data_IF_083449795891
#
_entry.id   IF_083449795891
#
_cell.length_a   1.000
_cell.length_b   1.000
_cell.length_c   1.000
_cell.angle_alpha   90.00
_cell.angle_beta   90.00
_cell.angle_gamma   90.00
#
_symmetry.space_group_name_H-M   'P 1'
#
loop_
_entity.id
_entity.type
_entity.pdbx_description
1 polymer ?
#
# COMPACT_ATOMS: atom_id res chain seq x y z
N UNK A 1 18.91 -22.41 12.60
CA UNK A 1 18.26 -23.14 11.81
C UNK A 1 16.87 -22.66 11.96
N UNK A 2 16.18 -21.58 11.74
CA UNK A 2 16.17 -20.81 10.60
C UNK A 2 16.32 -19.28 10.72
N UNK A 3 17.00 -18.20 10.29
CA UNK A 3 17.51 -17.09 10.45
C UNK A 3 17.83 -16.12 9.92
N UNK A 4 17.18 -16.95 8.28
CA UNK A 4 17.97 -15.76 7.11
C UNK A 4 17.38 -15.92 5.66
N UNK A 5 15.66 -16.28 5.64
CA UNK A 5 14.88 -16.81 4.47
C UNK A 5 14.29 -15.44 4.53
N UNK A 6 13.83 -14.31 4.85
CA UNK A 6 12.84 -13.21 4.88
C UNK A 6 14.09 -11.93 4.89
N UNK A 7 14.98 -11.77 4.34
CA UNK A 7 15.69 -10.30 4.41
C UNK A 7 16.00 -10.25 3.05
N UNK A 8 16.03 -11.08 2.13
CA UNK A 8 16.25 -11.33 0.74
C UNK A 8 15.31 -10.94 -0.34
N UNK A 9 14.15 -10.73 0.39
CA UNK A 9 12.86 -10.93 -0.27
C UNK A 9 12.48 -8.93 -0.64
N UNK A 10 12.95 -8.09 0.18
CA UNK A 10 12.64 -6.94 0.34
C UNK A 10 14.28 -5.94 0.08
N UNK A 11 14.83 -6.24 -0.80
CA UNK A 11 16.17 -5.44 -1.20
C UNK A 11 16.25 -5.71 -3.17
N UNK A 12 15.36 -6.49 -3.76
CA UNK A 12 15.28 -6.03 -5.43
C UNK A 12 14.27 -5.49 -5.90
N UNK A 13 14.14 -3.96 -5.27
CA UNK A 13 13.72 -2.80 -6.10
C UNK A 13 14.82 -2.04 -6.47
N UNK A 14 15.21 -2.08 -8.00
CA UNK A 14 16.42 -1.11 -8.17
C UNK A 14 16.42 0.38 -8.00
N UNK A 15 17.54 1.08 -7.46
CA UNK A 15 17.48 2.05 -6.87
C UNK A 15 16.70 3.49 -7.82
N UNK A 16 15.84 4.10 -7.06
CA UNK A 16 14.75 5.08 -8.16
C UNK A 16 13.80 4.38 -9.36
N UNK A 17 13.20 3.24 -9.16
CA UNK A 17 11.81 2.97 -9.42
C UNK A 17 11.12 4.18 -9.28
N UNK A 18 10.68 5.20 -10.14
CA UNK A 18 9.75 6.27 -9.77
C UNK A 18 8.63 6.06 -9.99
N UNK A 19 7.64 6.04 -9.24
CA UNK A 19 6.20 5.83 -9.65
C UNK A 19 5.82 5.85 -10.57
N UNK A 20 5.99 7.04 -11.56
CA UNK A 20 6.03 7.06 -12.75
C UNK A 20 6.09 5.88 -13.57
N UNK A 21 7.05 5.34 -13.60
CA UNK A 21 7.42 4.04 -13.97
C UNK A 21 6.33 2.91 -13.64
N UNK A 22 5.89 2.62 -12.31
CA UNK A 22 5.06 1.99 -12.24
C UNK A 22 3.96 2.09 -12.26
N UNK A 23 3.13 3.28 -12.60
CA UNK A 23 1.91 3.23 -13.08
C UNK A 23 1.85 3.06 -14.74
N UNK A 24 2.84 3.17 -15.52
CA UNK A 24 3.06 2.86 -17.00
C UNK A 24 2.59 1.29 -16.47
N UNK A 25 3.21 0.74 -16.26
CA UNK A 25 3.56 -0.87 -16.54
C UNK A 25 2.30 -1.25 -15.43
N UNK A 26 1.04 -0.73 -14.50
CA UNK A 26 -0.07 -0.81 -13.57
C UNK A 26 -0.93 -1.08 -15.27
N UNK A 27 -1.10 0.29 -15.70
CA UNK A 27 -2.15 0.32 -16.88
C UNK A 27 -1.29 -0.57 -17.90
N UNK A 28 -0.52 -1.16 -18.66
CA UNK A 28 0.13 -1.67 -19.30
C UNK A 28 -0.55 -3.40 -18.67
N UNK A 29 -1.05 -4.10 -17.56
CA UNK A 29 -1.35 -5.23 -16.78
C UNK A 29 -0.08 -5.93 -16.72
N UNK A 30 1.24 -5.25 -16.66
CA UNK A 30 2.54 -5.57 -16.85
C UNK A 30 2.97 -6.42 -15.19
N UNK A 31 2.58 -5.10 -13.54
CA UNK A 31 2.57 -5.75 -12.48
C UNK A 31 1.82 -6.79 -12.16
N UNK A 32 2.76 -8.07 -11.30
CA UNK A 32 2.34 -8.78 -10.13
C UNK A 32 1.48 -8.21 -9.33
N UNK A 33 0.79 -9.29 -8.48
CA UNK A 33 -0.24 -8.70 -7.75
C UNK A 33 0.84 -8.00 -6.34
N UNK A 34 2.23 -8.61 -6.17
CA UNK A 34 3.06 -8.11 -4.93
C UNK A 34 3.77 -6.53 -5.36
N UNK A 35 3.74 -6.32 -7.19
CA UNK A 35 4.30 -5.42 -7.06
C UNK A 35 3.85 -4.21 -7.49
N UNK A 36 2.00 -4.74 -7.84
CA UNK A 36 0.51 -3.66 -7.56
C UNK A 36 0.46 -3.43 -5.89
N UNK A 37 0.92 -4.31 -4.95
CA UNK A 37 0.61 -3.90 -3.77
C UNK A 37 1.40 -2.86 -3.63
N UNK A 38 2.55 -3.19 -3.88
CA UNK A 38 3.96 -2.15 -3.46
C UNK A 38 3.85 -0.75 -3.94
N UNK A 39 3.33 -0.46 -4.92
CA UNK A 39 3.10 0.11 -6.34
C UNK A 39 2.04 1.36 -5.20
N UNK A 40 0.95 0.44 -4.88
CA UNK A 40 -0.02 1.00 -4.08
C UNK A 40 0.39 1.71 -2.82
N UNK A 41 0.86 1.18 -2.19
CA UNK A 41 1.75 1.47 -0.95
C UNK A 41 2.59 2.60 -1.09
N UNK A 42 3.35 2.88 -2.09
CA UNK A 42 4.00 4.10 -1.91
C UNK A 42 3.38 5.15 -2.71
N UNK A 43 2.42 5.15 -3.70
CA UNK A 43 1.40 5.86 -4.06
C UNK A 43 0.16 6.45 -2.70
N UNK A 44 0.36 5.63 -2.01
CA UNK A 44 -0.55 6.08 -0.30
C UNK A 44 0.36 6.68 0.26
N UNK A 45 1.70 6.62 0.72
CA UNK A 45 2.20 7.30 1.61
C UNK A 45 2.68 8.62 1.29
N UNK A 46 3.17 8.66 -0.15
CA UNK A 46 3.01 9.98 -0.76
C UNK A 46 1.99 11.08 -1.54
N UNK A 47 0.63 9.72 -0.87
CA UNK A 47 -0.75 10.93 -1.03
C UNK A 47 -0.90 11.00 -2.31
N UNK A 48 -0.20 10.51 -3.42
CA UNK A 48 -0.95 11.35 -4.70
C UNK A 48 -2.11 10.27 -5.41
N UNK A 49 -2.02 9.47 -4.39
CA UNK A 49 -3.51 8.01 -4.97
C UNK A 49 -4.50 8.86 -4.77
N UNK A 50 -4.80 9.81 -3.90
CA UNK A 50 -6.01 10.67 -3.45
C UNK A 50 -6.41 11.63 -4.28
N UNK A 51 -5.49 11.98 -5.49
CA UNK A 51 -5.83 13.09 -6.43
C UNK A 51 -5.38 12.50 -7.67
N UNK A 52 -5.90 11.23 -7.98
CA UNK A 52 -5.58 10.34 -9.32
C UNK A 52 -7.36 9.84 -9.65
N UNK A 53 -7.23 9.60 -10.93
CA UNK A 53 -8.51 8.86 -11.34
C UNK A 53 -9.24 8.07 -9.84
N UNK A 54 -10.37 7.95 -10.47
CA UNK A 54 -11.43 7.63 -9.02
C UNK A 54 -10.94 5.91 -8.83
N UNK A 55 -10.79 5.41 -10.08
CA UNK A 55 -10.08 3.97 -9.70
C UNK A 55 -8.90 3.47 -9.15
N UNK A 56 -7.95 4.82 -8.83
CA UNK A 56 -6.85 4.30 -8.11
C UNK A 56 -7.12 4.26 -6.41
N UNK A 57 -8.02 5.69 -6.29
CA UNK A 57 -8.50 6.11 -4.94
C UNK A 57 -9.47 4.83 -4.76
N UNK A 58 -10.46 4.10 -5.69
CA UNK A 58 -10.85 2.72 -5.19
C UNK A 58 -9.68 1.44 -4.85
N UNK A 59 -9.07 1.23 -5.31
CA UNK A 59 -7.70 0.11 -5.35
C UNK A 59 -7.35 0.25 -4.25
N UNK A 60 -6.40 1.67 -3.87
CA UNK A 60 -6.23 1.64 -2.39
C UNK A 60 -7.17 1.97 -1.30
N UNK A 61 -8.45 1.91 -1.18
CA UNK A 61 -9.38 1.61 -0.43
C UNK A 61 -9.43 -0.56 -0.28
N UNK A 62 -9.47 -0.65 -1.59
CA UNK A 62 -9.68 -2.51 -1.24
C UNK A 62 -8.52 -2.65 -0.75
N UNK A 63 -7.28 -2.36 -0.93
CA UNK A 63 -5.83 -2.90 -0.71
C UNK A 63 -5.86 -2.58 0.88
N UNK A 64 -6.30 -1.05 1.43
CA UNK A 64 -6.46 -0.92 2.51
C UNK A 64 -7.57 -1.82 3.80
N UNK A 65 -8.55 -1.86 3.21
CA UNK A 65 -9.48 -2.43 3.99
C UNK A 65 -8.98 -4.40 4.15
N UNK A 66 -8.38 -4.68 2.91
CA UNK A 66 -7.83 -6.34 2.79
C UNK A 66 -7.02 -6.14 3.76
N UNK A 67 -6.43 -5.34 4.24
CA UNK A 67 -5.11 -5.34 5.08
C UNK A 67 -3.46 -5.38 4.19
N UNK A 68 -3.85 -5.62 3.06
CA UNK A 68 -2.40 -5.48 2.09
C UNK A 68 -1.72 -3.62 2.14
N UNK A 69 -2.28 -3.01 2.40
CA UNK A 69 -1.41 -1.62 2.47
C UNK A 69 -2.42 -1.06 3.82
N UNK A 70 -1.42 -0.11 4.04
CA UNK A 70 -1.67 0.73 5.28
C UNK A 70 -2.15 2.64 4.75
N UNK A 71 -2.72 2.95 5.70
CA UNK A 71 -3.10 4.56 5.23
C UNK A 71 -1.49 5.59 5.11
N UNK A 72 -1.07 6.49 4.20
CA UNK A 72 0.06 7.14 4.35
C UNK A 72 0.23 7.62 6.00
N UNK A 73 1.69 8.64 5.91
CA UNK A 73 2.30 8.61 7.33
C UNK A 73 1.50 9.96 7.51
N UNK A 74 1.51 10.78 6.55
CA UNK A 74 -0.02 12.10 6.77
C UNK A 74 -1.05 12.41 6.50
N UNK A 75 -2.08 12.56 6.62
CA UNK A 75 -3.38 13.06 6.60
C UNK A 75 -3.67 13.70 4.97
N UNK A 76 -4.40 12.98 4.36
CA UNK A 76 -4.73 14.23 2.67
C UNK A 76 -6.06 14.42 2.93
N UNK A 77 -6.28 15.82 2.03
CA UNK A 77 -7.41 15.51 1.14
C UNK A 77 -7.72 14.69 0.07
N UNK A 78 -8.66 14.25 -0.39
CA UNK A 78 -8.85 13.20 -1.38
C UNK A 78 -9.50 14.27 -2.52
N UNK A 79 -9.40 14.26 -3.76
CA UNK A 79 -9.98 14.90 -4.72
C UNK A 79 -11.16 15.78 -4.38
N UNK A 80 -12.21 15.02 -3.63
CA UNK A 80 -13.53 15.48 -3.35
C UNK A 80 -13.38 16.65 -2.01
N UNK A 81 -12.09 16.50 -1.56
CA UNK A 81 -12.36 17.05 -0.22
C UNK A 81 -12.02 16.80 0.82
N UNK A 82 -12.62 15.40 0.62
CA UNK A 82 -12.74 14.54 2.27
C UNK A 82 -11.48 14.29 2.67
N UNK A 83 -11.36 14.51 4.21
CA UNK A 83 -9.94 13.97 4.95
C UNK A 83 -10.01 12.71 4.55
N UNK A 84 -8.86 12.39 4.56
CA UNK A 84 -8.34 10.85 4.71
C UNK A 84 -6.92 10.84 5.40
N UNK A 85 -6.74 10.13 7.01
CA UNK A 85 -6.28 10.05 7.72
C UNK A 85 -5.24 9.51 7.74
N UNK A 86 -4.22 10.01 8.42
CA UNK A 86 -2.70 9.16 8.02
C UNK A 86 -2.98 7.54 8.94
N UNK A 87 -1.97 6.74 8.92
CA UNK A 87 -2.03 5.18 9.87
C UNK A 87 -1.89 6.14 11.50
N UNK A 88 -1.46 7.38 11.35
CA UNK A 88 -1.41 7.40 13.04
C UNK A 88 -1.83 8.06 13.86
N UNK A 89 -3.41 8.31 12.85
CA UNK A 89 -4.28 9.30 13.53
C UNK A 89 -5.81 8.30 13.57
N UNK A 90 -5.26 7.16 13.37
CA UNK A 90 -6.71 5.87 13.08
C UNK A 90 -6.07 5.51 14.52
N UNK A 91 -7.42 4.49 14.98
CA UNK A 91 -7.35 3.63 16.07
C UNK A 91 -6.70 2.27 15.96
N UNK A 92 -5.41 1.48 16.43
CA UNK A 92 -4.46 0.79 16.09
C UNK A 92 -5.32 -0.81 16.23
N UNK A 93 -5.25 -1.62 15.55
CA UNK A 93 -6.19 -2.50 14.93
C UNK A 93 -7.08 -2.43 14.00
N UNK A 94 -7.05 -1.34 13.42
CA UNK A 94 -8.60 -0.88 12.33
C UNK A 94 -8.08 -0.66 11.08
N UNK A 95 -8.91 -0.71 10.47
CA UNK A 95 -8.51 -1.17 8.80
C UNK A 95 -7.64 0.72 8.82
N UNK A 96 -6.62 0.41 7.68
CA UNK A 96 -5.38 1.26 7.67
C UNK A 96 -4.12 1.33 8.54
N UNK A 97 -4.53 1.01 9.68
CA UNK A 97 -3.48 0.73 11.03
C UNK A 97 -2.09 -0.13 10.58
N UNK A 98 -0.88 -0.10 10.64
CA UNK A 98 0.05 -0.81 10.92
C UNK A 98 -0.36 -2.55 11.76
N UNK A 99 -1.02 -2.33 12.60
CA UNK A 99 -1.20 -3.64 13.61
C UNK A 99 -2.22 -4.37 12.67
N UNK A 100 -3.36 -3.72 12.08
CA UNK A 100 -4.49 -4.68 11.24
C UNK A 100 -4.10 -5.35 10.34
N UNK A 101 -2.62 -4.68 9.39
CA UNK A 101 -1.78 -5.51 8.21
C UNK A 101 -1.06 -6.68 9.14
N UNK A 102 -0.62 -6.47 10.22
CA UNK A 102 0.26 -7.68 10.49
C UNK A 102 -0.40 -8.48 11.19
N UNK A 103 -1.77 -8.20 12.04
CA UNK A 103 -2.39 -9.37 11.92
C UNK A 103 -3.39 -10.18 10.54
N UNK A 104 -3.81 -9.14 9.93
CA UNK A 104 -4.47 -10.22 8.25
C UNK A 104 -3.04 -10.41 7.71
N UNK A 105 -1.91 -10.27 7.67
CA UNK A 105 -0.41 -11.07 7.29
C UNK A 105 -0.48 -12.75 7.67
N UNK A 106 -0.47 -12.31 9.41
CA UNK A 106 -0.48 -13.27 10.13
C UNK A 106 -1.73 -14.54 10.03
N UNK A 107 -2.72 -14.02 9.77
CA UNK A 107 -3.85 -14.98 9.31
C UNK A 107 -3.40 -15.22 7.77
N UNK A 108 -2.85 -14.89 7.12
CA UNK A 108 -2.80 -15.50 5.45
C UNK A 108 -1.71 -16.33 5.34
N UNK A 109 -0.58 -16.44 6.60
CA UNK A 109 0.37 -17.49 6.58
C UNK A 109 -0.27 -18.64 7.14
N UNK A 110 -1.21 -18.82 8.07
CA UNK A 110 -2.05 -19.78 9.05
C UNK A 110 -2.42 -20.65 8.12
N UNK A 111 -2.65 -21.03 6.84
CA UNK A 111 -3.60 -21.62 5.78
C UNK A 111 -2.47 -21.92 4.53
#
# INVERSE_FOLDING_TARGET
MYSAQLAEFFYFLPPAFMYTDGIIALEEGRLTDAETIALFQQLIDEGIVWKMQGSYGRTASDLIERGLCMLGPVGHLDYYGNYVPSRHEVRPGTKGSPEYCQEQGSLQDAF
#
